data_IF_955468561958
#
_entry.id   IF_955468561958
#
_cell.length_a   1.000
_cell.length_b   1.000
_cell.length_c   1.000
_cell.angle_alpha   90.00
_cell.angle_beta   90.00
_cell.angle_gamma   90.00
#
_symmetry.space_group_name_H-M   'P 1'
#
loop_
_entity.id
_entity.type
_entity.pdbx_description
1 polymer ?
#
# COMPACT_ATOMS: atom_id res chain seq x y z
N UNK A 1 -18.31 2.56 15.48
CA UNK A 1 -16.85 2.83 14.47
C UNK A 1 -15.34 3.93 14.46
N UNK A 2 -16.41 5.13 14.48
CA UNK A 2 -15.61 6.11 14.13
C UNK A 2 -15.14 6.64 15.16
N UNK A 3 -15.26 6.47 16.47
CA UNK A 3 -15.03 6.71 17.69
C UNK A 3 -13.64 5.81 18.19
N UNK A 4 -13.34 4.74 17.17
CA UNK A 4 -12.76 3.65 17.91
C UNK A 4 -11.53 3.47 16.61
N UNK A 5 -11.79 4.37 15.59
CA UNK A 5 -11.00 4.35 14.28
C UNK A 5 -10.69 3.11 13.73
N UNK A 6 -11.96 2.26 13.76
CA UNK A 6 -12.24 1.26 12.90
C UNK A 6 -12.00 1.84 11.30
N UNK A 7 -11.16 0.89 10.54
CA UNK A 7 -10.50 1.39 8.94
C UNK A 7 -11.12 0.05 8.40
N UNK A 8 -11.51 -1.30 8.87
CA UNK A 8 -11.84 -2.02 8.18
C UNK A 8 -12.95 -2.85 8.93
N UNK A 9 -14.06 -3.20 8.04
CA UNK A 9 -15.14 -3.98 8.44
C UNK A 9 -15.37 -4.95 7.36
N UNK A 10 -15.44 -6.16 7.98
CA UNK A 10 -16.45 -7.48 7.45
C UNK A 10 -17.67 -8.03 8.06
N UNK A 11 -18.33 -7.59 7.45
CA UNK A 11 -20.05 -8.16 7.72
C UNK A 11 -19.99 -9.52 7.01
N UNK A 12 -20.64 -10.66 7.74
CA UNK A 12 -20.55 -11.95 7.69
C UNK A 12 -22.05 -12.07 7.81
N UNK A 13 -22.68 -12.82 6.79
CA UNK A 13 -24.42 -13.43 6.50
C UNK A 13 -23.98 -14.59 6.50
N UNK A 14 -24.41 -15.38 7.69
CA UNK A 14 -24.41 -16.70 7.91
C UNK A 14 -25.74 -17.49 7.44
N UNK A 15 -26.82 -16.75 7.17
CA UNK A 15 -27.97 -17.25 6.57
C UNK A 15 -29.09 -15.86 6.29
N UNK A 16 -29.94 -15.86 6.02
CA UNK A 16 -30.93 -14.80 5.43
C UNK A 16 -30.68 -13.53 6.56
N UNK A 17 -30.56 -12.37 6.36
CA UNK A 17 -30.58 -11.41 6.82
C UNK A 17 -31.06 -9.72 6.55
N UNK A 18 -31.23 -8.90 6.96
CA UNK A 18 -31.88 -7.72 6.38
C UNK A 18 -30.99 -6.62 6.04
N UNK A 19 -30.98 -6.20 4.90
CA UNK A 19 -29.66 -5.40 4.18
C UNK A 19 -29.49 -4.17 5.24
N UNK A 20 -30.29 -3.38 5.41
CA UNK A 20 -30.38 -1.96 6.42
C UNK A 20 -29.43 -2.46 7.73
N UNK A 21 -29.60 -3.68 8.40
CA UNK A 21 -28.85 -4.17 9.80
C UNK A 21 -27.43 -4.77 9.59
N UNK A 22 -27.09 -4.97 8.23
CA UNK A 22 -25.50 -5.47 7.59
C UNK A 22 -24.75 -4.77 6.81
N UNK A 23 -25.34 -3.27 6.31
CA UNK A 23 -24.91 -2.37 5.96
C UNK A 23 -23.48 -1.89 6.98
N UNK A 24 -22.21 -1.50 6.44
CA UNK A 24 -21.76 -0.27 7.05
C UNK A 24 -21.35 0.73 6.23
N UNK A 25 -22.27 1.90 6.56
CA UNK A 25 -22.47 2.77 6.13
C UNK A 25 -21.11 4.07 6.38
N UNK A 26 -20.48 3.83 6.75
CA UNK A 26 -19.22 4.98 7.06
C UNK A 26 -18.42 4.52 5.69
N UNK A 27 -18.24 5.97 4.93
CA UNK A 27 -17.72 6.16 3.60
C UNK A 27 -15.94 5.66 3.73
N UNK A 28 -15.83 5.76 5.07
CA UNK A 28 -14.01 5.71 5.35
C UNK A 28 -13.72 4.29 5.63
N UNK A 29 -14.90 3.61 5.75
CA UNK A 29 -14.09 2.27 6.02
C UNK A 29 -13.86 1.30 4.54
N UNK A 30 -13.10 0.04 4.70
CA UNK A 30 -12.64 -0.62 3.80
C UNK A 30 -13.46 -2.00 3.79
N UNK A 31 -14.39 -2.07 3.18
CA UNK A 31 -15.60 -3.10 3.98
C UNK A 31 -15.31 -4.80 2.35
N UNK A 32 -15.77 -5.61 3.78
CA UNK A 32 -16.18 -7.02 2.79
C UNK A 32 -17.32 -7.72 3.33
N UNK A 33 -17.96 -8.52 2.73
CA UNK A 33 -19.04 -9.27 2.99
C UNK A 33 -18.80 -10.59 2.86
N UNK A 34 -18.51 -11.48 3.68
CA UNK A 34 -18.82 -12.60 3.51
C UNK A 34 -20.28 -13.75 3.83
N UNK A 35 -20.63 -13.82 2.51
CA UNK A 35 -21.93 -14.81 2.69
C UNK A 35 -21.63 -16.90 2.88
N UNK A 36 -22.25 -17.08 3.71
CA UNK A 36 -21.97 -18.71 3.68
C UNK A 36 -22.61 -19.30 3.02
N UNK A 37 -21.97 -20.32 2.10
CA UNK A 37 -22.70 -20.79 1.35
C UNK A 37 -22.94 -22.32 2.28
N UNK A 38 -24.15 -22.25 2.48
CA UNK A 38 -24.40 -23.44 2.86
C UNK A 38 -26.11 -24.11 2.31
N UNK A 39 -26.39 -25.09 2.57
CA UNK A 39 -27.52 -25.80 2.33
C UNK A 39 -28.67 -25.49 3.28
N UNK A 40 -30.03 -24.99 2.25
CA UNK A 40 -30.79 -24.66 3.31
C UNK A 40 -31.13 -23.53 3.55
N UNK A 41 -29.89 -22.53 4.64
CA UNK A 41 -29.74 -21.16 4.84
C UNK A 41 -28.74 -20.21 4.13
N UNK A 42 -29.01 -20.76 2.71
CA UNK A 42 -27.57 -19.76 1.68
C UNK A 42 -27.32 -18.37 2.50
N UNK A 43 -26.40 -17.80 3.12
CA UNK A 43 -26.35 -16.31 3.27
C UNK A 43 -25.21 -15.88 2.14
N UNK A 44 -25.05 -16.88 1.10
CA UNK A 44 -24.59 -16.43 0.47
C UNK A 44 -25.57 -15.84 -1.15
N UNK A 45 -27.02 -16.26 -0.92
CA UNK A 45 -27.58 -15.51 -1.65
C UNK A 45 -28.00 -13.96 -1.12
N UNK A 46 -27.91 -13.70 -0.02
CA UNK A 46 -27.56 -12.51 0.81
C UNK A 46 -26.60 -11.80 0.59
N UNK A 47 -25.56 -11.91 0.37
CA UNK A 47 -24.36 -11.19 0.17
C UNK A 47 -24.50 -10.46 -1.56
N UNK A 48 -25.26 -10.93 -2.37
CA UNK A 48 -25.32 -10.61 -3.66
C UNK A 48 -26.90 -9.30 -2.77
N UNK A 49 -27.26 -8.90 -2.55
CA UNK A 49 -28.54 -7.61 -2.06
C UNK A 49 -27.69 -6.97 -0.88
N UNK A 50 -26.72 -7.40 -0.18
CA UNK A 50 -25.86 -6.53 0.36
C UNK A 50 -24.86 -5.86 -0.22
N UNK A 51 -23.88 -6.57 -1.13
CA UNK A 51 -23.70 -5.93 -1.80
C UNK A 51 -24.33 -4.83 -2.80
N UNK A 52 -25.20 -5.29 -3.54
CA UNK A 52 -25.92 -4.33 -4.41
C UNK A 52 -26.55 -2.76 -3.61
N UNK A 53 -26.84 -3.24 -2.41
CA UNK A 53 -26.88 -2.20 -1.68
C UNK A 53 -26.44 -1.20 -1.10
N UNK A 54 -25.31 -1.51 -0.94
CA UNK A 54 -23.43 -0.96 -0.48
C UNK A 54 -23.51 -0.24 -1.78
N UNK A 55 -23.42 -1.05 -3.40
CA UNK A 55 -23.04 -0.16 -4.91
C UNK A 55 -24.43 0.76 -5.24
N UNK A 56 -25.46 0.62 -4.33
CA UNK A 56 -26.15 1.82 -4.50
C UNK A 56 -25.98 3.25 -4.07
N UNK A 57 -25.29 2.82 -2.85
CA UNK A 57 -25.41 3.61 -2.11
C UNK A 57 -23.76 4.74 -2.19
N UNK A 58 -23.23 4.34 -2.93
CA UNK A 58 -21.79 4.53 -3.59
C UNK A 58 -20.39 4.04 -2.57
N UNK A 59 -20.82 2.82 -1.57
CA UNK A 59 -20.05 2.65 -0.84
C UNK A 59 -19.43 1.57 -1.25
N UNK A 60 -18.48 1.01 -2.09
CA UNK A 60 -17.78 0.03 -2.43
C UNK A 60 -17.81 -1.05 -1.32
N UNK A 61 -18.11 -2.53 -1.48
CA UNK A 61 -17.88 -3.76 -0.60
C UNK A 61 -16.94 -5.00 -1.57
N UNK A 62 -16.36 -5.59 -1.02
CA UNK A 62 -15.89 -6.88 -1.64
C UNK A 62 -16.79 -8.07 -1.51
N UNK A 63 -17.36 -8.88 -1.88
CA UNK A 63 -18.09 -10.14 -1.66
C UNK A 63 -17.06 -11.29 -1.68
N UNK A 64 -17.45 -12.25 -0.25
CA UNK A 64 -16.57 -13.39 -0.26
C UNK A 64 -17.16 -14.52 0.17
N UNK A 65 -16.98 -15.82 -1.02
CA UNK A 65 -17.89 -16.56 -0.51
C UNK A 65 -17.08 -18.15 -0.90
N UNK A 66 -17.53 -19.14 -0.27
CA UNK A 66 -16.92 -20.29 -0.66
C UNK A 66 -17.25 -20.93 -2.18
N UNK A 67 -16.45 -21.72 -2.74
CA UNK A 67 -17.34 -22.26 -3.50
C UNK A 67 -18.00 -23.40 -4.33
N UNK A 68 -17.75 -24.33 -2.95
CA UNK A 68 -18.18 -25.54 -2.83
C UNK A 68 -19.49 -25.40 -1.85
N UNK A 69 -20.70 -25.81 -1.71
CA UNK A 69 -21.66 -25.65 -1.07
C UNK A 69 -21.37 -26.61 0.12
N UNK A 70 -21.54 -26.39 1.85
CA UNK A 70 -21.20 -26.48 3.02
C UNK A 70 -22.77 -27.13 3.50
N UNK A 71 -22.17 -28.45 4.02
CA UNK A 71 -23.49 -28.86 5.09
C UNK A 71 -23.98 -27.33 6.20
N UNK A 72 -24.97 -27.50 6.43
CA UNK A 72 -25.59 -26.25 7.30
C UNK A 72 -25.06 -26.42 8.62
N UNK A 73 -24.11 -27.95 8.94
CA UNK A 73 -23.95 -28.15 10.38
C UNK A 73 -22.37 -27.72 10.54
N UNK A 74 -22.31 -27.90 9.58
CA UNK A 74 -20.59 -27.62 8.85
C UNK A 74 -20.31 -26.27 9.24
N UNK A 75 -19.18 -26.20 10.39
CA UNK A 75 -18.37 -24.76 11.07
C UNK A 75 -17.50 -24.35 10.52
N UNK A 76 -16.72 -25.01 9.77
CA UNK A 76 -15.21 -25.00 8.66
C UNK A 76 -15.47 -24.13 8.46
N UNK A 77 -14.11 -22.82 8.26
CA UNK A 77 -14.37 -22.12 7.05
C UNK A 77 -13.17 -23.02 5.88
N UNK A 78 -13.81 -22.69 4.74
CA UNK A 78 -13.22 -23.16 3.16
C UNK A 78 -12.20 -22.60 3.69
N UNK A 79 -11.27 -23.55 2.77
CA UNK A 79 -9.71 -22.86 2.37
C UNK A 79 -9.71 -21.82 1.87
N UNK A 80 -10.68 -21.59 0.77
CA UNK A 80 -11.47 -21.07 -0.79
C UNK A 80 -11.61 -19.62 0.24
N UNK A 81 -11.96 -20.09 1.16
CA UNK A 81 -12.49 -18.47 2.03
C UNK A 81 -11.68 -17.90 2.26
N UNK A 82 -10.75 -19.00 3.35
CA UNK A 82 -10.04 -18.23 3.96
C UNK A 82 -8.53 -17.49 3.22
N UNK A 83 -8.25 -18.14 2.67
CA UNK A 83 -7.33 -17.82 1.47
C UNK A 83 -7.84 -15.72 0.83
N UNK A 84 -9.06 -16.17 0.65
CA UNK A 84 -10.13 -14.55 0.52
C UNK A 84 -9.87 -13.50 1.56
N UNK A 85 -10.30 -14.01 2.79
CA UNK A 85 -10.51 -13.14 3.88
C UNK A 85 -8.80 -12.49 4.06
N UNK A 86 -7.98 -13.67 3.90
CA UNK A 86 -6.47 -13.00 4.53
C UNK A 86 -5.96 -12.45 3.08
N UNK A 87 -6.59 -12.71 1.95
CA UNK A 87 -6.13 -11.32 1.02
C UNK A 87 -6.44 -9.99 1.38
N UNK A 88 -7.97 -10.16 1.45
CA UNK A 88 -9.01 -8.78 1.61
C UNK A 88 -8.02 -8.29 2.85
N UNK A 89 -7.95 -8.77 4.08
CA UNK A 89 -7.34 -8.91 5.22
C UNK A 89 -6.13 -7.70 5.26
N UNK A 90 -4.93 -8.11 4.50
CA UNK A 90 -3.55 -7.71 4.01
C UNK A 90 -3.70 -6.82 3.18
N UNK A 91 -4.70 -6.38 2.15
CA UNK A 91 -4.94 -5.89 1.23
C UNK A 91 -5.60 -4.01 1.81
N UNK A 92 -6.66 -4.53 2.62
CA UNK A 92 -7.19 -3.37 3.51
C UNK A 92 -6.38 -2.51 4.70
N UNK A 93 -5.76 -3.89 5.06
CA UNK A 93 -4.90 -3.20 5.97
C UNK A 93 -3.65 -2.15 5.64
N UNK A 94 -3.24 -2.81 4.01
CA UNK A 94 -2.04 -1.61 3.34
C UNK A 94 -2.56 -0.56 3.24
N UNK A 95 -3.60 -0.69 2.75
CA UNK A 95 -4.87 0.82 2.11
C UNK A 95 -4.99 1.77 3.17
N UNK A 96 -5.91 1.09 4.42
CA UNK A 96 -5.63 1.61 5.70
C UNK A 96 -4.92 2.49 6.14
N UNK A 97 -3.67 2.04 6.08
CA UNK A 97 -1.77 2.33 6.29
C UNK A 97 -1.40 4.03 5.77
N UNK A 98 -1.92 3.64 4.92
CA UNK A 98 -1.75 4.41 3.54
C UNK A 98 -2.54 6.01 4.00
N UNK A 99 -3.73 6.05 4.25
CA UNK A 99 -4.09 6.94 4.58
C UNK A 99 -3.89 8.11 5.01
N UNK A 100 -3.88 9.65 5.14
CA UNK A 100 -3.36 10.54 6.14
C UNK A 100 -1.64 10.18 5.66
N UNK A 101 -1.41 9.48 5.18
CA UNK A 101 0.73 9.80 4.63
C UNK A 101 0.48 10.68 3.51
N UNK A 102 1.82 10.87 3.63
CA UNK A 102 2.14 12.01 1.98
C UNK A 102 2.75 10.81 1.06
N UNK A 103 2.92 11.19 0.49
CA UNK A 103 3.30 10.82 -0.96
C UNK A 103 4.97 11.50 -1.20
N UNK A 104 5.88 11.31 -1.38
CA UNK A 104 7.05 12.31 -1.71
C UNK A 104 7.74 12.74 -2.97
N UNK A 105 7.12 13.36 -3.73
CA UNK A 105 7.76 13.37 -5.20
C UNK A 105 9.05 14.16 -4.99
N UNK A 106 10.02 13.84 -5.70
CA UNK A 106 11.50 14.40 -5.59
C UNK A 106 11.68 14.90 -6.99
N UNK A 107 12.07 16.10 -7.41
CA UNK A 107 11.65 16.61 -8.55
C UNK A 107 10.85 17.07 -9.13
N UNK A 108 10.68 16.82 -10.60
CA UNK A 108 9.16 17.09 -11.47
C UNK A 108 9.39 16.10 -12.84
N UNK A 109 8.48 16.56 -13.72
CA UNK A 109 8.57 15.62 -15.07
C UNK A 109 10.15 16.25 -15.76
N UNK A 110 10.72 14.98 -15.93
CA UNK A 110 12.14 15.04 -16.50
C UNK A 110 11.80 14.50 -17.88
N UNK A 111 12.57 15.82 -19.10
CA UNK A 111 12.97 14.84 -20.03
C UNK A 111 11.51 14.55 -20.77
N UNK A 112 10.29 14.64 -20.73
CA UNK A 112 8.81 14.04 -21.11
C UNK A 112 8.65 12.75 -20.47
N UNK A 113 9.26 12.40 -19.23
CA UNK A 113 9.22 10.51 -19.11
C UNK A 113 7.78 10.71 -18.30
N UNK A 114 6.60 10.20 -19.25
CA UNK A 114 5.62 9.75 -18.49
C UNK A 114 5.47 9.12 -17.39
N UNK A 115 6.01 8.19 -16.98
CA UNK A 115 6.36 7.59 -15.79
C UNK A 115 6.43 8.71 -14.44
N UNK A 116 7.25 9.36 -14.74
CA UNK A 116 7.70 10.24 -13.30
C UNK A 116 6.09 11.27 -13.28
N UNK A 117 4.84 11.22 -14.18
CA UNK A 117 3.78 12.36 -13.36
C UNK A 117 3.29 10.93 -12.74
N UNK A 118 2.74 11.66 -11.25
CA UNK A 118 2.03 11.86 -10.25
C UNK A 118 0.68 12.46 -10.71
N UNK A 119 -0.34 11.22 -10.52
CA UNK A 119 -1.89 12.05 -10.49
C UNK A 119 -2.50 12.42 -9.35
N UNK A 120 -2.13 13.82 -8.69
CA UNK A 120 -2.28 13.65 -7.25
C UNK A 120 -3.81 13.50 -6.68
N UNK A 121 -4.79 13.59 -7.51
CA UNK A 121 -6.47 13.86 -7.83
C UNK A 121 -6.35 12.14 -7.38
N UNK A 122 -5.72 10.69 -8.09
CA UNK A 122 -5.66 9.55 -7.78
C UNK A 122 -5.59 9.29 -6.62
N UNK A 123 -4.06 9.73 -6.40
CA UNK A 123 -3.91 9.20 -4.76
C UNK A 123 -4.76 9.49 -3.47
N UNK A 124 -5.06 10.66 -3.89
CA UNK A 124 -5.89 11.72 -2.78
C UNK A 124 -7.09 10.63 -2.47
N UNK A 125 -7.97 10.57 -3.71
CA UNK A 125 -9.43 10.05 -4.22
C UNK A 125 -9.24 8.82 -3.66
N UNK A 126 -8.26 7.82 -4.42
CA UNK A 126 -8.15 6.36 -3.76
C UNK A 126 -7.71 5.93 -2.32
N UNK A 127 -6.53 6.64 -2.36
CA UNK A 127 -5.49 5.72 -1.28
C UNK A 127 -5.76 6.86 0.06
N UNK A 128 -5.85 8.42 -0.17
CA UNK A 128 -6.01 9.19 0.58
C UNK A 128 -4.92 9.88 1.19
N UNK A 129 -3.88 9.71 0.28
CA UNK A 129 -2.97 10.17 0.21
C UNK A 129 -2.02 11.68 -0.29
N UNK A 130 -2.06 12.77 0.32
CA UNK A 130 -1.59 13.63 -0.40
C UNK A 130 -0.09 14.11 -1.02
N UNK A 131 0.19 14.66 -1.61
CA UNK A 131 1.35 14.26 -2.80
C UNK A 131 2.36 15.68 -1.87
N UNK A 132 3.57 15.67 -1.50
CA UNK A 132 4.55 16.76 -1.53
C UNK A 132 5.26 16.82 -2.04
N UNK A 133 5.70 17.79 -2.75
CA UNK A 133 6.85 17.72 -3.73
C UNK A 133 8.16 18.58 -3.66
N UNK A 134 9.39 18.16 -2.99
CA UNK A 134 10.40 18.94 -2.67
C UNK A 134 11.68 18.93 -4.03
N UNK A 135 12.41 19.79 -4.18
CA UNK A 135 13.03 19.78 -5.15
C UNK A 135 14.24 19.16 -4.83
N UNK A 136 15.11 18.58 -5.71
CA UNK A 136 16.55 17.60 -5.52
C UNK A 136 17.52 18.60 -5.13
N UNK A 137 17.36 20.10 -5.61
CA UNK A 137 18.37 21.45 -4.87
C UNK A 137 18.21 21.01 -3.34
N UNK A 138 17.35 20.56 -2.44
CA UNK A 138 16.91 20.73 -1.04
C UNK A 138 17.91 19.89 -0.28
N UNK A 139 18.29 17.87 -1.36
CA UNK A 139 18.93 17.58 -1.42
C UNK A 139 20.35 17.82 -1.33
N UNK A 140 20.95 18.53 -2.39
CA UNK A 140 21.61 18.90 -2.30
C UNK A 140 22.52 19.70 -1.61
N UNK A 141 21.44 20.55 -0.64
CA UNK A 141 21.38 21.65 0.02
C UNK A 141 22.04 21.27 1.36
N UNK A 142 21.29 19.72 1.98
CA UNK A 142 21.36 19.38 3.08
C UNK A 142 22.62 18.55 3.48
N UNK A 143 22.94 17.87 2.21
CA UNK A 143 24.18 17.46 2.14
C UNK A 143 25.38 18.04 2.37
N UNK A 144 25.16 19.23 1.74
CA UNK A 144 26.42 20.52 1.71
C UNK A 144 26.37 20.66 3.24
N UNK A 145 25.90 21.22 3.81
CA UNK A 145 25.22 21.84 5.04
C UNK A 145 25.53 20.47 6.11
N UNK A 146 25.48 19.30 6.07
CA UNK A 146 25.83 18.12 6.69
C UNK A 146 24.25 18.37 7.73
N UNK A 147 23.23 18.61 6.99
CA UNK A 147 21.74 18.58 7.99
C UNK A 147 21.25 16.95 7.28
N UNK A 148 21.85 15.84 8.16
CA UNK A 148 21.16 14.35 8.37
C UNK A 148 21.81 13.79 9.21
N UNK A 149 21.38 12.49 10.10
CA UNK A 149 21.59 12.25 10.99
C UNK A 149 23.03 11.10 10.31
N UNK A 150 24.69 11.72 10.69
CA UNK A 150 25.83 10.70 10.39
C UNK A 150 25.74 9.25 10.77
N UNK A 151 25.13 9.70 12.21
CA UNK A 151 25.73 8.28 12.95
C UNK A 151 24.81 6.96 12.08
N UNK A 152 23.53 7.20 11.21
CA UNK A 152 22.81 6.36 10.52
C UNK A 152 23.43 6.22 9.15
N UNK A 153 23.74 7.75 8.54
CA UNK A 153 24.80 7.37 7.33
C UNK A 153 25.79 6.36 7.82
N UNK A 154 26.70 6.25 8.50
CA UNK A 154 27.74 5.93 9.22
C UNK A 154 27.14 4.09 8.97
N UNK A 155 26.38 3.72 9.67
CA UNK A 155 25.54 2.25 9.54
C UNK A 155 24.80 1.96 7.93
N UNK A 156 24.28 2.90 7.25
CA UNK A 156 23.93 2.98 6.09
C UNK A 156 24.69 2.06 5.03
N UNK A 157 26.11 3.11 5.02
CA UNK A 157 27.44 3.02 4.23
C UNK A 157 27.86 1.68 4.71
N UNK A 158 28.08 1.13 5.89
CA UNK A 158 28.89 0.32 6.64
C UNK A 158 27.80 -1.55 5.77
N UNK A 159 26.61 -0.85 6.07
CA UNK A 159 26.00 -2.18 5.17
C UNK A 159 26.02 -2.07 3.83
N UNK A 160 25.96 -1.02 2.99
CA UNK A 160 25.89 -1.19 1.63
C UNK A 160 27.30 -1.93 0.90
N UNK A 161 28.15 -1.15 1.81
CA UNK A 161 29.67 -2.18 1.41
C UNK A 161 29.93 -3.38 1.69
N UNK A 162 28.99 -4.00 2.31
CA UNK A 162 28.80 -5.43 2.83
C UNK A 162 27.73 -5.67 1.89
N UNK A 163 26.86 -5.49 1.37
CA UNK A 163 25.67 -6.03 0.95
C UNK A 163 25.84 -6.08 -0.47
N UNK A 164 26.10 -4.33 -0.87
CA UNK A 164 25.79 -3.92 -2.15
C UNK A 164 26.75 -4.54 -3.10
N UNK A 165 26.95 -5.32 -3.96
CA UNK A 165 27.49 -6.11 -5.38
C UNK A 165 28.29 -4.60 -6.33
N UNK A 166 29.32 -4.95 -6.46
CA UNK A 166 29.82 -4.14 -7.57
C UNK A 166 29.44 -4.40 -8.73
N UNK A 167 28.86 -3.83 -9.67
CA UNK A 167 28.61 -3.83 -10.67
C UNK A 167 29.89 -3.70 -11.94
N UNK A 168 29.75 -4.47 -12.73
CA UNK A 168 30.61 -4.35 -14.05
C UNK A 168 30.69 -2.79 -14.92
N UNK A 169 31.37 -2.02 -15.01
CA UNK A 169 31.36 -0.54 -16.11
C UNK A 169 31.61 -1.16 -17.29
N UNK A 170 30.78 -0.88 -18.14
CA UNK A 170 31.19 -1.62 -19.83
C UNK A 170 31.31 -0.24 -20.69
N UNK A 171 31.37 0.91 -20.00
CA UNK A 171 31.77 2.12 -20.91
C UNK A 171 33.54 1.88 -21.60
N UNK A 172 33.93 2.88 -22.44
CA UNK A 172 35.01 2.92 -22.78
C UNK A 172 35.82 3.59 -21.63
N UNK A 173 37.25 3.22 -21.60
CA UNK A 173 38.31 3.67 -21.13
C UNK A 173 38.24 5.13 -20.72
N UNK A 174 38.04 5.56 -21.85
CA UNK A 174 38.29 7.19 -21.47
C UNK A 174 36.93 7.92 -20.66
N UNK A 175 36.07 7.01 -20.73
CA UNK A 175 34.66 7.98 -19.53
C UNK A 175 34.60 7.13 -18.57
N UNK A 176 35.51 5.78 -18.07
CA UNK A 176 35.62 5.35 -16.96
C UNK A 176 35.27 6.05 -15.55
N UNK A 177 34.79 6.02 -14.34
CA UNK A 177 35.45 6.89 -13.14
C UNK A 177 36.84 6.19 -12.89
N UNK A 178 38.07 7.01 -12.42
CA UNK A 178 38.88 6.04 -11.69
C UNK A 178 38.26 5.45 -10.35
N UNK A 179 38.81 4.48 -9.81
CA UNK A 179 38.24 3.59 -7.98
C UNK A 179 38.25 4.82 -7.14
N UNK A 180 39.02 5.56 -7.08
CA UNK A 180 38.61 6.77 -5.85
C UNK A 180 37.39 7.48 -6.17
N UNK A 181 36.97 7.83 -7.48
CA UNK A 181 35.89 8.53 -7.89
C UNK A 181 34.38 7.80 -7.80
N UNK A 182 34.92 6.48 -7.95
CA UNK A 182 33.63 5.32 -8.08
C UNK A 182 33.17 5.53 -6.73
N UNK A 183 34.42 4.99 -5.55
CA UNK A 183 34.23 4.99 -4.08
C UNK A 183 33.18 6.80 -3.48
N UNK A 184 33.63 7.70 -4.05
CA UNK A 184 33.24 9.20 -3.39
C UNK A 184 31.48 9.17 -4.49
N UNK A 185 31.57 9.08 -5.32
CA UNK A 185 30.03 8.64 -5.77
C UNK A 185 28.82 7.50 -5.51
N UNK A 186 29.70 6.67 -5.02
CA UNK A 186 29.14 5.18 -4.08
C UNK A 186 28.68 5.78 -2.40
N UNK A 187 29.92 6.56 -1.72
CA UNK A 187 29.41 7.21 -0.35
C UNK A 187 28.20 8.61 -0.85
N UNK A 188 28.34 9.23 -1.72
CA UNK A 188 27.30 10.45 -2.74
C UNK A 188 26.23 9.71 -2.09
N UNK A 189 26.08 8.49 -2.69
CA UNK A 189 24.57 7.87 -3.19
C UNK A 189 23.85 7.35 -2.24
N UNK A 190 24.90 6.95 -1.07
CA UNK A 190 24.25 6.18 0.25
C UNK A 190 24.00 7.62 1.32
N UNK A 191 24.72 8.56 1.07
CA UNK A 191 24.00 9.47 1.96
C UNK A 191 22.85 10.50 1.31
N UNK A 192 22.59 10.25 -0.07
CA UNK A 192 21.49 11.09 -0.75
C UNK A 192 20.17 9.72 -0.33
N UNK A 193 20.54 8.89 0.04
CA UNK A 193 19.13 7.61 0.33
C UNK A 193 19.14 7.92 1.81
N UNK A 194 19.96 8.06 2.76
CA UNK A 194 19.69 8.57 4.04
C UNK A 194 19.29 9.85 4.07
N UNK A 195 19.59 10.88 4.06
CA UNK A 195 18.83 12.48 3.67
C UNK A 195 17.07 12.44 2.94
N UNK A 196 17.00 11.30 1.89
CA UNK A 196 15.53 11.54 1.46
C UNK A 196 15.17 10.37 2.25
N UNK A 197 15.43 9.53 3.50
CA UNK A 197 14.48 8.77 4.52
C UNK A 197 13.95 9.76 5.66
N UNK A 198 15.39 10.96 5.69
CA UNK A 198 14.95 11.76 6.71
C UNK A 198 13.99 12.97 6.15
N UNK A 199 13.42 13.28 5.10
CA UNK A 199 12.43 14.19 4.59
C UNK A 199 11.27 12.99 4.56
#
# INVERSE_FOLDING_TARGET
FKKEGVAITLTVTPCWCYGSETMDMDPNTIKAVWGCNKTERPGAVYLASVLATHAQKGLPAFGIYGHDVQDIEDGTIPADVEEKLLRFGRAAVAAATMRGKSYLQIGSICMGIGGSIIDSDFLESYLGMRVESVDEVEIIRRMTEGIYDEAEYQKALAWAKEKCKIGFDKNPEFVKNSPEKAEEQFEFVVKMAVIIQEM
#
